data_IF_256639195864
#
_entry.id   IF_256639195864
#
_cell.length_a   1.000
_cell.length_b   1.000
_cell.length_c   1.000
_cell.angle_alpha   90.00
_cell.angle_beta   90.00
_cell.angle_gamma   90.00
#
_symmetry.space_group_name_H-M   'P 1'
#
loop_
_entity.id
_entity.type
_entity.pdbx_description
1 polymer ?
#
# COMPACT_ATOMS: atom_id res chain seq x y z
N UNK A 1 -1.65 1.14 2.14
CA UNK A 1 -1.09 1.65 0.72
C UNK A 1 0.08 1.45 0.91
N UNK A 2 1.23 1.00 0.09
CA UNK A 2 2.58 1.30 -0.12
C UNK A 2 2.55 2.80 -0.30
N UNK A 3 3.91 3.26 0.47
CA UNK A 3 4.42 4.72 -0.08
C UNK A 3 4.43 4.93 -1.49
N UNK A 4 4.67 3.80 -2.59
CA UNK A 4 5.48 3.74 -3.99
C UNK A 4 4.09 3.05 -4.43
N UNK A 5 2.81 3.02 -4.09
CA UNK A 5 1.40 3.06 -5.23
C UNK A 5 1.67 4.14 -5.69
N UNK A 6 0.21 4.36 -6.78
CA UNK A 6 0.48 5.27 -7.63
C UNK A 6 -0.81 6.28 -7.29
N UNK A 7 -0.20 7.85 -7.60
CA UNK A 7 -1.22 9.40 -7.15
C UNK A 7 -2.59 9.12 -7.04
N UNK A 8 -2.81 7.71 -8.21
CA UNK A 8 -4.40 7.90 -8.72
C UNK A 8 -5.18 7.32 -7.40
N UNK A 9 -4.53 7.04 -6.04
CA UNK A 9 -4.89 6.60 -5.00
C UNK A 9 -5.03 7.44 -4.00
N UNK A 10 -4.21 8.91 -4.14
CA UNK A 10 -4.55 9.80 -3.21
C UNK A 10 -5.29 10.92 -4.01
N UNK A 11 -5.50 11.02 -5.40
CA UNK A 11 -7.07 11.50 -5.96
C UNK A 11 -8.03 10.95 -5.63
N UNK A 12 -8.22 9.59 -5.75
CA UNK A 12 -9.41 8.73 -5.10
C UNK A 12 -9.79 9.34 -3.22
N UNK A 13 -9.03 9.39 -2.41
CA UNK A 13 -8.97 9.65 -0.93
C UNK A 13 -9.50 11.06 -0.77
N UNK A 14 -9.05 11.88 -1.49
CA UNK A 14 -9.86 13.00 -1.86
C UNK A 14 -11.16 13.46 -2.23
N UNK A 15 -11.28 12.71 -3.58
CA UNK A 15 -12.82 12.50 -4.05
C UNK A 15 -14.00 11.51 -3.15
N UNK A 16 -13.62 10.30 -2.62
CA UNK A 16 -14.80 10.37 -1.95
C UNK A 16 -14.32 10.45 -0.72
N UNK A 17 -13.52 11.03 0.05
CA UNK A 17 -13.32 11.77 1.70
C UNK A 17 -12.53 10.01 2.46
N UNK A 18 -12.07 9.74 1.65
CA UNK A 18 -11.65 7.81 2.26
C UNK A 18 -10.10 9.08 2.77
N UNK A 19 -9.87 7.64 4.30
CA UNK A 19 -8.69 8.06 5.03
C UNK A 19 -7.68 6.91 4.40
N UNK A 20 -6.53 7.81 3.72
CA UNK A 20 -5.93 6.96 3.19
C UNK A 20 -3.84 6.81 4.80
N UNK A 21 -4.33 5.23 4.61
CA UNK A 21 -2.99 4.94 5.39
C UNK A 21 -1.74 4.52 4.58
N UNK A 22 -0.36 5.63 4.82
CA UNK A 22 0.73 5.57 4.18
C UNK A 22 1.57 4.40 4.69
N UNK A 23 1.51 3.25 4.09
CA UNK A 23 2.74 1.93 4.54
C UNK A 23 4.40 2.55 4.31
N UNK A 24 5.17 2.64 5.02
CA UNK A 24 6.55 2.57 4.51
C UNK A 24 7.15 1.27 3.85
N UNK A 25 7.83 1.76 2.59
CA UNK A 25 8.53 0.37 2.45
C UNK A 25 9.72 -0.03 2.82
N UNK A 26 10.55 -0.83 2.66
CA UNK A 26 12.00 -1.52 3.35
C UNK A 26 12.86 -0.70 2.53
N UNK A 27 14.06 -0.04 3.15
CA UNK A 27 14.63 0.95 2.46
C UNK A 27 15.61 0.01 0.69
N UNK A 28 16.00 -1.37 1.79
CA UNK A 28 16.85 -2.28 1.12
C UNK A 28 16.29 -2.78 -0.35
N UNK A 29 15.04 -3.71 -0.06
CA UNK A 29 14.05 -4.05 -0.65
C UNK A 29 13.58 -3.33 -1.29
N UNK A 30 12.86 -2.60 -1.23
CA UNK A 30 11.62 -1.23 -1.98
C UNK A 30 10.33 -2.06 -1.62
N UNK A 31 10.07 -2.94 -0.67
CA UNK A 31 8.96 -3.91 -0.95
C UNK A 31 7.80 -3.28 0.29
N UNK A 32 6.97 -3.45 0.34
CA UNK A 32 6.25 -3.03 1.36
C UNK A 32 6.69 -3.95 2.99
N UNK A 33 6.53 -3.59 4.02
CA UNK A 33 6.41 -3.70 5.38
C UNK A 33 4.93 -4.34 5.54
N UNK A 34 4.88 -6.23 5.25
CA UNK A 34 3.58 -6.73 5.46
C UNK A 34 3.46 -6.54 6.69
N UNK A 35 4.12 -6.53 7.94
CA UNK A 35 4.17 -6.55 9.36
C UNK A 35 3.18 -5.43 9.61
N UNK A 36 3.54 -4.18 9.33
CA UNK A 36 3.31 -2.92 9.34
C UNK A 36 2.04 -2.50 8.48
N UNK A 37 1.86 -3.23 7.47
CA UNK A 37 0.47 -3.25 6.69
C UNK A 37 -0.48 -4.02 7.30
N UNK A 38 -0.27 -4.89 8.04
CA UNK A 38 -1.11 -5.61 8.99
C UNK A 38 -1.75 -5.16 10.24
N UNK A 39 -0.80 -4.36 10.70
CA UNK A 39 -1.32 -3.31 12.04
C UNK A 39 -1.82 -2.11 12.15
N UNK A 40 -2.24 -1.37 10.24
CA UNK A 40 -2.75 -0.49 10.08
C UNK A 40 -4.19 -1.73 9.80
N UNK A 41 -4.30 -2.45 9.40
CA UNK A 41 -5.92 -2.72 9.24
C UNK A 41 -6.77 -2.78 10.34
N UNK A 42 -7.74 -2.00 10.36
CA UNK A 42 -8.84 -1.72 11.04
C UNK A 42 -10.33 -1.78 10.97
N UNK A 43 -11.44 -1.64 11.37
CA UNK A 43 -12.53 -2.32 11.24
C UNK A 43 -12.97 -1.59 10.33
N UNK A 44 -12.32 -0.28 10.12
CA UNK A 44 -12.52 0.95 8.96
C UNK A 44 -12.11 0.73 7.82
N UNK A 45 -11.24 0.01 7.37
CA UNK A 45 -9.98 -0.40 6.31
C UNK A 45 -11.20 -1.46 5.75
N UNK A 46 -11.55 -0.28 4.55
CA UNK A 46 -12.13 -1.20 2.98
C UNK A 46 -11.51 -1.85 2.04
N UNK A 47 -10.53 -1.77 1.68
CA UNK A 47 -9.55 -1.55 0.74
C UNK A 47 -8.37 -1.80 1.40
N UNK A 48 -7.28 -2.64 0.63
CA UNK A 48 -5.85 -2.88 0.44
C UNK A 48 -5.16 -3.03 -0.80
N UNK A 49 -3.94 -2.02 -0.86
CA UNK A 49 -3.60 -1.67 -2.12
C UNK A 49 -2.11 -2.16 -2.06
N UNK A 50 -1.62 -3.24 -3.34
CA UNK A 50 -0.37 -3.62 -3.21
C UNK A 50 -0.39 -3.29 -4.69
N UNK A 51 1.66 -3.32 -5.38
CA UNK A 51 1.71 -2.96 -7.03
C UNK A 51 2.10 -4.15 -7.27
N UNK A 52 2.31 -4.56 -8.69
CA UNK A 52 2.90 -5.50 -9.40
C UNK A 52 3.35 -4.82 -10.54
N UNK A 53 4.00 -4.24 -11.08
CA UNK A 53 4.92 -3.98 -10.77
C UNK A 53 4.40 -2.47 -9.89
N UNK A 54 5.67 -1.62 -9.03
CA UNK A 54 5.24 -0.16 -8.62
C UNK A 54 5.92 0.32 -10.09
N UNK A 55 5.45 1.72 -10.16
CA UNK A 55 6.05 2.74 -11.08
C UNK A 55 7.43 3.07 -10.28
N UNK A 56 7.97 3.52 -9.38
CA UNK A 56 8.89 4.06 -9.10
C UNK A 56 10.34 3.78 -9.10
N UNK A 57 10.24 2.07 -8.50
CA UNK A 57 11.25 0.91 -8.67
C UNK A 57 10.91 -0.51 -9.10
N UNK A 58 9.68 -0.37 -10.31
CA UNK A 58 9.53 -1.95 -10.99
C UNK A 58 9.91 -2.92 -9.86
N UNK A 59 9.48 -2.52 -8.26
CA UNK A 59 9.47 -3.90 -7.36
C UNK A 59 8.30 -4.06 -7.74
N UNK A 60 8.40 -6.01 -6.68
CA UNK A 60 6.59 -6.04 -6.74
C UNK A 60 6.56 -6.17 -5.12
N UNK A 61 5.29 -5.69 -4.80
CA UNK A 61 5.15 -5.90 -3.41
C UNK A 61 4.91 -7.84 -3.39
N UNK A 62 4.78 -7.75 -2.00
CA UNK A 62 4.69 -9.34 -1.51
C UNK A 62 3.06 -9.69 -1.82
N UNK A 63 2.60 -9.91 -2.66
CA UNK A 63 0.99 -9.88 -2.78
C UNK A 63 0.63 -11.39 -2.03
N UNK A 64 1.15 -12.22 -2.60
CA UNK A 64 1.53 -13.79 -1.82
C UNK A 64 0.55 -13.32 -0.22
N UNK A 65 2.10 -12.67 0.22
CA UNK A 65 1.77 -12.74 1.69
C UNK A 65 0.75 -11.83 2.36
N UNK A 66 0.26 -10.48 1.50
CA UNK A 66 -0.36 -9.82 1.67
C UNK A 66 -1.92 -10.22 2.03
N UNK A 67 -2.53 -11.32 0.96
CA UNK A 67 -3.56 -11.80 0.57
C UNK A 67 -3.65 -13.32 1.63
N UNK A 68 -2.87 -13.30 2.84
CA UNK A 68 -3.28 -14.30 3.56
C UNK A 68 -3.17 -13.35 5.28
#
# INVERSE_FOLDING_TARGET
>A
MPVTAHPAFNKAGSYFKMKLIRIPVDPNTLEVDVKQMRRAITKNTCMIIASAPCFPHGTIDPIQDISK
#
